data_IF_606228420295
#
_entry.id   IF_606228420295
#
_cell.length_a   1.000
_cell.length_b   1.000
_cell.length_c   1.000
_cell.angle_alpha   90.00
_cell.angle_beta   90.00
_cell.angle_gamma   90.00
#
_symmetry.space_group_name_H-M   'P 1'
#
loop_
_entity.id
_entity.type
_entity.pdbx_description
1 polymer ?
#
# COMPACT_ATOMS: atom_id res chain seq x y z
N UNK A 1 -43.51 33.33 1.76
CA UNK A 1 -41.81 34.00 2.43
C UNK A 1 -40.85 32.36 2.59
N UNK A 2 -40.21 31.65 1.48
CA UNK A 2 -39.78 30.27 1.80
C UNK A 2 -37.79 31.24 1.94
N UNK A 3 -37.54 31.18 2.70
CA UNK A 3 -36.06 31.46 2.83
C UNK A 3 -35.29 30.23 2.67
N UNK A 4 -34.78 29.78 1.62
CA UNK A 4 -33.82 28.72 0.67
C UNK A 4 -32.89 29.28 1.64
N UNK A 5 -32.29 28.30 2.81
CA UNK A 5 -31.15 28.31 3.60
C UNK A 5 -29.89 27.97 2.52
N UNK A 6 -29.17 28.61 2.09
CA UNK A 6 -27.83 28.44 1.39
C UNK A 6 -26.76 27.24 2.12
N UNK A 7 -26.45 26.05 1.19
CA UNK A 7 -25.75 25.23 2.22
C UNK A 7 -24.24 25.79 2.00
N UNK A 8 -23.19 26.00 3.10
CA UNK A 8 -22.24 26.38 2.82
C UNK A 8 -21.10 25.39 1.71
N UNK A 9 -21.60 25.43 0.46
CA UNK A 9 -20.59 24.55 -0.60
C UNK A 9 -19.69 25.24 -1.54
N UNK A 10 -18.81 26.16 -0.98
CA UNK A 10 -17.68 27.13 -1.87
C UNK A 10 -16.68 27.53 -0.57
N UNK A 11 -15.82 26.65 -0.24
CA UNK A 11 -15.13 26.99 0.24
C UNK A 11 -13.83 27.84 -1.24
N UNK A 12 -13.79 29.28 -1.12
CA UNK A 12 -13.42 29.39 -2.14
C UNK A 12 -12.07 29.06 -2.41
N UNK A 13 -11.45 28.65 -3.51
CA UNK A 13 -10.47 28.37 -3.80
C UNK A 13 -9.20 29.75 -3.20
N UNK A 14 -8.52 29.28 -2.41
CA UNK A 14 -7.56 29.69 -1.72
C UNK A 14 -6.50 30.62 -2.87
N UNK A 15 -5.60 29.59 -3.48
CA UNK A 15 -4.85 29.08 -4.35
C UNK A 15 -5.79 29.33 -5.94
N UNK A 16 -4.66 30.32 -7.10
CA UNK A 16 -4.61 29.76 -8.02
C UNK A 16 -4.08 28.81 -8.57
N UNK A 17 -5.33 27.55 -9.58
CA UNK A 17 -4.81 26.45 -9.91
C UNK A 17 -4.70 26.25 -11.23
N UNK A 18 -3.98 26.63 -12.13
CA UNK A 18 -4.55 26.16 -13.96
C UNK A 18 -4.17 24.99 -14.20
N UNK A 19 -4.93 24.51 -15.27
CA UNK A 19 -4.44 23.44 -15.92
C UNK A 19 -2.95 23.11 -16.09
N UNK A 20 -2.41 24.30 -16.68
CA UNK A 20 -0.93 24.16 -16.21
C UNK A 20 -0.04 23.54 -15.46
N UNK A 21 -0.44 24.26 -13.91
CA UNK A 21 0.09 23.84 -12.76
C UNK A 21 -0.41 22.13 -12.29
N UNK A 22 -1.45 21.95 -12.98
CA UNK A 22 -2.09 20.56 -12.67
C UNK A 22 -1.09 19.48 -13.60
N UNK A 23 -0.86 20.36 -14.95
CA UNK A 23 -0.73 19.10 -15.84
C UNK A 23 1.13 19.14 -15.38
N UNK A 24 1.72 20.13 -14.73
CA UNK A 24 3.24 19.86 -13.80
C UNK A 24 3.02 18.76 -13.08
N UNK A 25 2.06 18.86 -12.33
CA UNK A 25 1.79 17.68 -10.69
C UNK A 25 1.75 16.49 -11.63
N UNK A 26 0.96 16.22 -12.32
CA UNK A 26 0.99 14.85 -13.52
C UNK A 26 1.97 14.57 -13.98
N UNK A 27 2.46 15.47 -14.16
CA UNK A 27 4.18 15.07 -14.81
C UNK A 27 5.03 14.56 -14.18
N UNK A 28 5.44 15.43 -12.70
CA UNK A 28 6.17 15.20 -11.57
C UNK A 28 5.77 14.25 -10.41
N UNK A 29 4.29 13.71 -10.28
CA UNK A 29 4.28 12.67 -9.68
C UNK A 29 4.14 11.51 -10.50
N UNK A 30 4.04 11.34 -11.65
CA UNK A 30 4.42 10.07 -12.57
C UNK A 30 6.05 9.99 -12.80
N UNK A 31 6.35 11.03 -12.93
CA UNK A 31 8.08 10.54 -12.84
C UNK A 31 8.55 10.19 -11.43
N UNK A 32 8.39 10.78 -10.28
CA UNK A 32 8.80 10.28 -9.20
C UNK A 32 8.13 8.58 -8.52
N UNK A 33 6.45 8.85 -8.61
CA UNK A 33 6.28 7.42 -8.07
C UNK A 33 5.45 6.86 -8.73
N UNK A 34 5.39 6.85 -10.29
CA UNK A 34 4.54 6.36 -11.51
C UNK A 34 3.32 6.32 -11.69
N UNK A 35 2.48 7.13 -10.69
CA UNK A 35 1.03 7.64 -10.54
C UNK A 35 0.52 8.06 -11.67
N UNK A 36 -0.16 7.86 -12.34
CA UNK A 36 -1.17 8.38 -13.59
C UNK A 36 -2.41 9.29 -12.84
N UNK A 37 -2.36 10.07 -13.21
CA UNK A 37 -3.69 10.97 -12.88
C UNK A 37 -4.43 11.44 -13.55
N UNK A 38 -5.75 11.07 -13.73
CA UNK A 38 -6.60 11.22 -14.83
C UNK A 38 -6.90 12.78 -14.87
N UNK A 39 -7.69 13.34 -15.69
CA UNK A 39 -8.04 14.52 -15.80
C UNK A 39 -9.12 14.70 -14.36
N UNK A 40 -9.83 14.17 -14.10
CA UNK A 40 -11.10 13.92 -13.22
C UNK A 40 -10.65 14.33 -11.77
N UNK A 41 -9.10 14.08 -11.31
CA UNK A 41 -8.47 14.56 -10.29
C UNK A 41 -7.93 15.86 -10.02
N UNK A 42 -8.35 16.69 -10.95
CA UNK A 42 -7.48 17.86 -10.78
C UNK A 42 -8.45 18.51 -9.41
N UNK A 43 -9.35 18.52 -8.73
CA UNK A 43 -9.90 19.08 -7.37
C UNK A 43 -9.44 18.30 -6.14
N UNK A 44 -9.29 16.55 -6.24
CA UNK A 44 -8.73 16.45 -5.32
C UNK A 44 -6.97 16.50 -5.29
N UNK A 45 -5.92 16.52 -6.37
CA UNK A 45 -5.00 17.31 -6.10
C UNK A 45 -4.63 18.86 -5.96
N UNK A 46 -5.99 19.67 -6.36
CA UNK A 46 -6.06 21.07 -5.71
C UNK A 46 -6.08 21.07 -3.70
N UNK A 47 -6.92 20.09 -3.40
CA UNK A 47 -7.21 20.29 -2.10
C UNK A 47 -6.08 19.31 -1.33
N UNK A 48 -5.21 18.98 -1.54
CA UNK A 48 -4.03 18.24 -0.86
C UNK A 48 -3.03 18.62 -0.89
N UNK A 49 -2.62 19.27 -2.24
CA UNK A 49 -1.32 20.19 -2.43
C UNK A 49 -1.67 21.45 -1.74
N UNK A 50 -2.83 22.42 -1.73
CA UNK A 50 -3.28 23.43 -1.11
C UNK A 50 -2.78 23.53 0.66
N UNK A 51 -2.75 22.41 0.96
CA UNK A 51 -2.28 21.72 2.82
C UNK A 51 -0.47 22.45 2.68
N UNK A 52 -0.09 21.62 1.76
CA UNK A 52 1.92 22.06 1.50
C UNK A 52 2.05 23.03 1.38
N UNK A 53 0.88 24.08 0.22
CA UNK A 53 1.84 25.12 0.14
C UNK A 53 1.17 26.68 1.29
N UNK A 54 0.10 26.08 2.50
CA UNK A 54 -0.58 26.76 3.75
C UNK A 54 1.02 25.98 4.43
N UNK A 55 1.10 25.11 4.70
CA UNK A 55 2.07 24.72 5.38
C UNK A 55 3.52 25.41 5.02
N UNK A 56 4.27 25.69 3.44
CA UNK A 56 5.18 26.43 3.36
C UNK A 56 5.59 27.29 3.11
N UNK A 57 4.27 28.19 3.46
CA UNK A 57 3.68 29.64 3.47
C UNK A 57 4.05 30.59 2.63
N UNK A 58 3.50 30.14 0.96
CA UNK A 58 3.64 29.95 -0.24
C UNK A 58 2.25 30.52 -0.60
N UNK A 59 2.50 31.34 -1.74
CA UNK A 59 1.30 32.30 -2.51
C UNK A 59 0.72 31.64 -3.66
N UNK A 60 1.45 30.59 -4.01
CA UNK A 60 0.95 30.23 -5.86
C UNK A 60 1.51 28.68 -5.62
N UNK A 61 0.74 28.17 -7.06
CA UNK A 61 1.51 26.93 -7.07
C UNK A 61 2.40 26.65 -8.27
N UNK A 62 2.64 27.49 -8.90
CA UNK A 62 3.79 27.94 -9.79
C UNK A 62 5.13 27.82 -8.79
N UNK A 63 5.13 28.75 -7.98
CA UNK A 63 6.38 29.13 -7.43
C UNK A 63 6.61 27.64 -6.14
N UNK A 64 5.26 26.46 -5.67
CA UNK A 64 5.26 25.89 -5.44
C UNK A 64 6.34 24.43 -6.01
N UNK A 65 5.59 24.74 -7.28
CA UNK A 65 6.39 23.63 -8.23
C UNK A 65 8.11 23.98 -8.49
N UNK A 66 7.84 25.19 -9.07
CA UNK A 66 9.40 26.06 -9.17
C UNK A 66 10.29 25.41 -8.27
N UNK A 67 10.16 25.56 -6.82
CA UNK A 67 10.91 25.11 -5.45
C UNK A 67 10.87 23.47 -5.41
N UNK A 68 9.84 22.73 -6.11
CA UNK A 68 10.27 21.33 -5.58
C UNK A 68 11.47 20.83 -6.62
N UNK A 69 11.17 21.29 -7.97
CA UNK A 69 11.59 21.16 -8.93
C UNK A 69 13.37 21.55 -9.16
N UNK A 70 13.33 22.53 -8.47
CA UNK A 70 14.87 23.10 -8.25
C UNK A 70 15.66 22.26 -7.19
N UNK A 71 15.28 21.49 -6.80
CA UNK A 71 16.06 20.36 -5.99
C UNK A 71 16.49 20.74 -4.86
N UNK A 72 16.42 21.86 -3.89
CA UNK A 72 16.54 21.98 -3.02
C UNK A 72 16.03 21.72 -1.74
N UNK A 73 15.00 20.82 -1.35
CA UNK A 73 13.89 20.59 -0.71
C UNK A 73 13.75 18.87 -0.99
N UNK A 74 14.69 18.07 -0.57
CA UNK A 74 14.31 16.44 -0.40
C UNK A 74 13.31 15.86 0.20
N UNK A 75 12.74 16.63 1.22
CA UNK A 75 11.89 16.46 2.20
C UNK A 75 10.42 16.80 1.98
N UNK A 76 10.45 17.94 0.95
CA UNK A 76 9.26 18.33 0.53
C UNK A 76 8.67 17.19 -0.47
N UNK A 77 9.92 16.69 -1.77
CA UNK A 77 9.06 15.92 -2.20
C UNK A 77 8.46 14.61 -1.88
N UNK A 78 9.36 13.87 -0.59
CA UNK A 78 8.36 12.94 0.35
C UNK A 78 7.07 13.52 0.46
N UNK A 79 6.87 14.91 1.30
CA UNK A 79 5.58 15.57 1.37
C UNK A 79 4.82 15.12 0.21
N UNK A 80 4.94 15.79 -0.93
CA UNK A 80 4.89 16.46 -2.34
C UNK A 80 4.03 14.70 -2.28
N UNK A 81 4.79 13.67 -2.54
CA UNK A 81 4.47 11.99 -2.91
C UNK A 81 3.26 11.71 -1.83
N UNK A 82 3.47 11.85 -0.40
CA UNK A 82 2.39 11.40 0.43
C UNK A 82 1.22 12.10 0.34
N UNK A 83 0.88 13.76 0.27
CA UNK A 83 0.07 14.14 -0.60
C UNK A 83 -1.01 13.52 -1.61
N UNK A 84 0.19 12.78 -2.72
CA UNK A 84 -0.90 12.08 -3.82
C UNK A 84 -0.96 10.84 -3.86
N UNK A 85 -0.78 10.10 -2.97
CA UNK A 85 -0.87 8.77 -2.90
C UNK A 85 -2.41 8.33 -2.34
N UNK A 86 -3.12 7.13 -2.11
CA UNK A 86 -4.58 6.97 -2.11
C UNK A 86 -4.51 5.77 -1.27
N UNK A 87 -4.92 6.05 -0.04
CA UNK A 87 -4.37 4.63 1.03
C UNK A 87 -5.35 4.37 1.70
N UNK A 88 -7.11 4.07 0.70
CA UNK A 88 -8.05 3.23 1.09
C UNK A 88 -7.51 1.27 1.62
N UNK A 89 -7.75 1.67 3.20
CA UNK A 89 -7.44 0.01 3.63
C UNK A 89 -8.23 -0.68 4.52
N UNK A 90 -8.27 -1.40 4.83
CA UNK A 90 -9.38 -2.32 5.87
C UNK A 90 -8.78 -3.48 6.60
N UNK A 91 -8.96 -4.07 7.47
CA UNK A 91 -8.77 -5.31 7.55
C UNK A 91 -9.77 -5.78 7.05
N UNK A 92 -8.90 -6.89 6.39
CA UNK A 92 -9.90 -8.59 6.11
C UNK A 92 -10.35 -8.19 4.54
N UNK A 93 -9.89 -7.03 4.11
CA UNK A 93 -10.03 -6.75 2.76
C UNK A 93 -10.26 -7.51 1.71
N UNK A 94 -11.01 -8.35 1.21
CA UNK A 94 -10.90 -9.00 0.26
C UNK A 94 -10.53 -10.46 1.04
N UNK A 95 -11.41 -11.14 1.82
CA UNK A 95 -11.19 -11.57 2.80
C UNK A 95 -10.71 -13.65 1.83
N UNK A 96 -11.56 -13.79 0.91
CA UNK A 96 -10.99 -14.95 0.48
C UNK A 96 -9.75 -15.23 0.30
N UNK A 97 -9.14 -14.11 0.35
CA UNK A 97 -7.12 -14.40 0.07
C UNK A 97 -6.47 -15.29 1.18
N UNK A 98 -7.04 -14.66 2.59
CA UNK A 98 -6.62 -15.37 3.66
C UNK A 98 -6.98 -16.80 3.74
N UNK A 99 -7.85 -17.18 3.39
CA UNK A 99 -7.77 -18.93 3.52
C UNK A 99 -7.05 -19.43 2.25
N UNK A 100 -6.62 -19.18 1.38
CA UNK A 100 -5.12 -19.52 0.52
C UNK A 100 -4.34 -19.03 1.42
N UNK A 101 -4.04 -18.00 1.66
CA UNK A 101 -2.68 -17.98 2.22
C UNK A 101 -2.37 -19.08 3.52
N UNK A 102 -3.17 -19.52 4.18
CA UNK A 102 -3.36 -20.55 5.51
C UNK A 102 -2.87 -21.62 4.98
N UNK A 103 -3.92 -22.14 3.81
CA UNK A 103 -3.66 -23.32 3.33
C UNK A 103 -1.98 -23.57 2.44
N UNK A 104 -1.67 -22.49 2.27
CA UNK A 104 -0.44 -22.14 1.05
C UNK A 104 1.20 -22.55 2.74
N UNK A 105 0.72 -21.81 3.37
CA UNK A 105 1.72 -21.57 4.78
C UNK A 105 1.63 -22.57 5.29
N UNK A 106 0.91 -23.78 5.54
CA UNK A 106 0.43 -24.66 6.46
C UNK A 106 1.26 -26.20 5.35
N UNK A 107 1.28 -25.79 4.01
CA UNK A 107 1.71 -27.02 3.18
C UNK A 107 3.31 -26.68 3.15
N UNK A 108 3.63 -26.24 3.87
CA UNK A 108 5.28 -25.56 3.62
C UNK A 108 6.02 -26.06 4.66
N UNK A 109 7.22 -26.43 4.52
CA UNK A 109 8.52 -26.55 5.56
C UNK A 109 9.21 -25.88 5.52
N UNK A 110 9.79 -25.13 7.02
CA UNK A 110 10.84 -24.61 7.20
C UNK A 110 10.31 -22.39 7.22
N UNK A 111 10.76 -21.84 7.70
CA UNK A 111 10.84 -20.59 7.61
C UNK A 111 10.47 -19.93 6.64
N UNK A 112 9.13 -19.10 6.11
CA UNK A 112 8.45 -18.77 5.08
C UNK A 112 8.67 -16.81 5.53
N UNK A 113 8.91 -16.28 3.97
CA UNK A 113 9.18 -15.38 4.12
C UNK A 113 7.82 -14.55 2.75
N UNK A 114 6.95 -13.39 3.29
CA UNK A 114 5.98 -13.23 3.16
C UNK A 114 6.15 -10.94 2.52
N UNK A 115 6.11 -10.71 1.36
CA UNK A 115 5.99 -9.13 1.21
C UNK A 115 4.34 -8.90 1.05
N UNK A 116 4.03 -8.02 1.67
CA UNK A 116 3.20 -6.81 1.34
C UNK A 116 3.91 -5.32 0.82
N UNK A 117 3.52 -5.55 -0.90
CA UNK A 117 4.30 -4.44 -1.62
C UNK A 117 3.82 -3.09 -1.70
N UNK A 118 2.14 -2.57 -0.81
CA UNK A 118 1.84 -1.68 -0.83
C UNK A 118 0.82 -1.52 0.52
N UNK A 119 1.65 -1.78 1.64
CA UNK A 119 0.94 -1.76 3.43
C UNK A 119 -0.26 -0.69 3.73
N UNK A 120 0.32 0.42 2.88
CA UNK A 120 -0.87 1.76 3.70
C UNK A 120 -0.46 1.65 5.17
N UNK A 121 -1.92 2.22 5.67
CA UNK A 121 -1.80 2.12 7.19
C UNK A 121 -1.32 0.79 8.06
N UNK A 122 -1.43 -0.33 7.09
CA UNK A 122 -1.27 -1.61 8.03
C UNK A 122 -1.88 -2.63 8.36
N UNK A 123 -3.34 -2.15 7.89
CA UNK A 123 -4.34 -3.57 8.03
C UNK A 123 -4.05 -4.73 7.24
N UNK A 124 -3.43 -4.25 6.03
CA UNK A 124 -3.28 -5.39 5.24
C UNK A 124 -1.78 -6.48 5.88
N UNK A 125 -1.23 -5.88 5.93
CA UNK A 125 -0.21 -6.69 6.70
C UNK A 125 -0.26 -7.20 7.94
N UNK A 126 -0.73 -6.79 8.72
CA UNK A 126 -1.09 -7.41 9.97
C UNK A 126 -2.81 -7.85 9.69
N UNK A 127 -3.12 -8.19 8.65
CA UNK A 127 -3.85 -9.68 8.60
C UNK A 127 -3.45 -10.54 7.48
N UNK A 128 -2.65 -10.60 6.93
CA UNK A 128 -1.70 -11.88 6.80
C UNK A 128 -0.78 -12.43 8.42
N UNK A 129 -0.53 -11.24 9.29
CA UNK A 129 -0.24 -11.81 10.21
C UNK A 129 -1.39 -12.48 11.44
N UNK A 130 -2.35 -11.82 11.35
CA UNK A 130 -3.49 -12.93 11.70
C UNK A 130 -3.58 -14.43 11.32
N UNK A 131 -3.69 -14.40 10.09
CA UNK A 131 -4.12 -15.56 9.26
C UNK A 131 -2.64 -16.77 9.47
N UNK A 132 -1.61 -16.17 9.48
CA UNK A 132 -0.62 -16.92 9.68
C UNK A 132 -0.76 -17.35 10.97
N UNK A 133 -0.93 -16.56 12.32
CA UNK A 133 -0.73 -16.83 13.67
C UNK A 133 -1.74 -17.69 13.98
N UNK A 134 -3.03 -17.85 13.02
CA UNK A 134 -4.36 -18.75 13.10
C UNK A 134 -3.66 -19.63 12.55
N UNK A 135 -3.31 -20.19 11.50
CA UNK A 135 -2.98 -20.93 10.92
C UNK A 135 -2.26 -22.22 11.52
N UNK A 136 -0.69 -21.45 11.88
CA UNK A 136 -0.31 -22.18 13.11
C UNK A 136 -0.70 -22.86 14.60
N UNK A 137 -1.44 -21.74 14.72
CA UNK A 137 -2.06 -22.16 16.16
C UNK A 137 -1.12 -21.09 17.64
N UNK A 138 -0.23 -20.52 16.79
CA UNK A 138 0.42 -19.71 17.62
C UNK A 138 0.98 -18.20 17.35
N UNK A 139 1.44 -17.37 18.18
CA UNK A 139 1.73 -15.97 18.12
C UNK A 139 3.00 -15.55 17.32
N UNK A 140 4.17 -16.80 17.14
CA UNK A 140 5.35 -16.76 17.29
C UNK A 140 5.45 -17.75 15.85
N UNK A 141 4.58 -17.80 14.82
CA UNK A 141 5.02 -18.84 13.79
C UNK A 141 6.58 -18.68 13.13
N UNK A 142 6.77 -19.70 12.26
CA UNK A 142 7.88 -19.52 11.71
C UNK A 142 8.02 -18.38 10.09
N UNK A 143 6.98 -17.07 10.14
CA UNK A 143 7.07 -16.45 9.27
C UNK A 143 7.74 -15.51 9.54
N UNK A 144 8.23 -14.66 8.41
CA UNK A 144 8.81 -13.06 8.43
C UNK A 144 7.94 -12.35 7.18
N UNK A 145 7.24 -11.09 7.66
CA UNK A 145 6.56 -10.47 7.09
C UNK A 145 7.42 -8.75 6.72
N UNK A 146 7.73 -8.37 5.81
CA UNK A 146 7.83 -7.48 5.51
C UNK A 146 7.00 -6.57 4.40
N UNK A 147 6.72 -5.82 5.07
CA UNK A 147 5.54 -4.79 4.85
C UNK A 147 6.02 -3.27 3.92
N UNK A 148 5.86 -3.06 2.78
CA UNK A 148 6.45 -1.64 2.02
C UNK A 148 5.24 -0.52 1.76
N UNK A 149 5.53 0.62 1.52
CA UNK A 149 5.26 1.62 0.72
C UNK A 149 5.84 2.75 0.35
N UNK A 150 5.50 3.24 -0.05
CA UNK A 150 5.99 4.63 -0.72
C UNK A 150 5.54 5.98 0.17
N UNK A 151 4.34 5.69 0.78
CA UNK A 151 3.84 7.20 1.72
C UNK A 151 4.57 7.13 3.05
N UNK A 152 5.49 7.30 3.21
CA UNK A 152 6.06 7.42 4.97
C UNK A 152 4.63 7.79 6.20
N UNK A 153 4.08 8.41 6.01
CA UNK A 153 3.10 8.63 6.97
C UNK A 153 1.94 7.89 7.23
N UNK A 154 1.91 6.69 6.40
CA UNK A 154 0.98 5.21 6.50
C UNK A 154 2.01 4.61 7.14
N UNK A 155 3.41 4.43 6.96
CA UNK A 155 4.07 3.34 7.49
C UNK A 155 4.11 3.52 8.67
N UNK A 156 4.11 5.22 9.61
CA UNK A 156 4.48 5.46 10.53
C UNK A 156 3.11 5.12 11.75
N UNK A 157 1.99 5.16 10.93
CA UNK A 157 0.68 4.57 11.49
C UNK A 157 0.59 3.52 11.49
N UNK A 158 1.05 2.68 10.10
CA UNK A 158 1.32 0.82 10.28
C UNK A 158 2.41 0.48 11.73
N UNK A 159 3.35 1.02 11.92
CA UNK A 159 4.12 0.65 12.89
C UNK A 159 3.76 0.97 13.70
N UNK A 160 3.25 2.24 14.41
CA UNK A 160 2.20 2.31 15.58
C UNK A 160 1.47 1.28 16.04
N UNK A 161 0.70 1.02 14.91
CA UNK A 161 -0.66 -0.30 14.90
C UNK A 161 -1.73 -0.02 15.73
N UNK A 162 -1.59 1.27 15.73
CA UNK A 162 -2.90 2.09 16.46
C UNK A 162 -4.41 2.61 15.84
N UNK A 163 -5.36 1.68 16.30
CA UNK A 163 -6.51 2.24 15.24
C UNK A 163 -7.39 2.53 15.69
N UNK A 164 -8.47 3.49 15.58
CA UNK A 164 -10.07 3.27 15.82
C UNK A 164 -10.44 2.19 16.21
N UNK A 165 -11.27 1.97 17.12
CA UNK A 165 -11.70 0.24 17.08
C UNK A 165 -12.82 0.32 16.13
N UNK A 166 -13.77 1.31 15.76
CA UNK A 166 -14.68 1.18 14.57
C UNK A 166 -13.59 0.29 13.25
N UNK A 167 -12.67 0.68 13.16
CA UNK A 167 -11.95 -0.51 12.20
C UNK A 167 -11.86 -1.75 12.21
N UNK A 168 -12.36 -2.21 13.31
CA UNK A 168 -12.10 -4.01 14.22
C UNK A 168 -13.54 -4.11 14.00
N UNK A 169 -14.72 -3.44 13.93
CA UNK A 169 -15.89 -3.60 14.08
C UNK A 169 -15.98 -5.05 13.40
N UNK A 170 -16.13 -5.15 12.08
CA UNK A 170 -16.67 -6.15 11.36
C UNK A 170 -15.86 -7.97 12.08
N UNK A 171 -15.03 -7.88 12.77
CA UNK A 171 -13.95 -8.93 13.29
C UNK A 171 -14.61 -9.84 14.56
N UNK A 172 -14.43 -10.66 14.50
CA UNK A 172 -14.82 -11.56 15.18
C UNK A 172 -14.19 -10.95 16.70
N UNK A 173 -15.14 -10.89 18.11
CA UNK A 173 -14.52 -10.79 19.07
C UNK A 173 -13.51 -11.57 19.55
N UNK A 174 -13.45 -13.02 19.69
CA UNK A 174 -12.59 -13.63 19.98
C UNK A 174 -10.98 -13.12 19.13
N UNK A 175 -11.05 -13.29 17.70
CA UNK A 175 -9.92 -12.90 17.09
C UNK A 175 -9.28 -11.17 17.46
N UNK A 176 -10.47 -10.53 17.74
CA UNK A 176 -10.02 -9.09 18.71
C UNK A 176 -9.52 -9.46 19.93
N UNK A 177 -9.73 -10.09 21.03
CA UNK A 177 -9.30 -10.33 22.03
C UNK A 177 -7.90 -11.17 21.85
N UNK A 178 -7.66 -11.99 21.04
CA UNK A 178 -6.53 -12.47 20.68
C UNK A 178 -5.07 -11.71 20.20
N UNK A 179 -5.47 -10.50 19.29
CA UNK A 179 -4.66 -10.01 18.41
C UNK A 179 -4.71 -8.57 19.16
N UNK A 180 -5.64 -7.88 19.59
CA UNK A 180 -5.37 -6.12 19.99
C UNK A 180 -5.58 -5.99 21.57
N UNK A 181 -5.04 -5.35 21.94
CA UNK A 181 -5.17 -4.21 23.07
C UNK A 181 -6.21 -3.46 22.85
N UNK A 182 -7.30 -2.57 23.95
CA UNK A 182 -8.21 -1.66 23.89
C UNK A 182 -7.47 -0.92 24.96
N UNK A 183 -7.92 0.34 24.45
CA UNK A 183 -7.07 1.47 24.72
C UNK A 183 -8.29 1.57 26.29
N UNK A 184 -7.63 2.29 27.18
CA UNK A 184 -8.56 3.38 28.49
C UNK A 184 -8.49 4.51 28.30
N UNK A 185 -9.12 5.32 29.23
CA UNK A 185 -9.05 6.66 29.34
C UNK A 185 -8.60 7.08 28.66
N UNK A 186 -7.74 7.93 28.16
CA UNK A 186 -7.63 9.35 27.45
C UNK A 186 -7.66 8.04 26.00
N UNK A 187 -7.30 6.56 26.24
CA UNK A 187 -6.96 5.93 24.46
C UNK A 187 -8.39 5.16 24.42
N UNK A 188 -9.57 5.58 25.49
CA UNK A 188 -10.40 4.90 24.77
C UNK A 188 -11.06 5.11 23.67
N UNK A 189 -11.90 4.45 22.56
CA UNK A 189 -12.07 4.46 21.62
C UNK A 189 -11.01 4.03 20.72
N UNK A 190 -9.76 3.10 20.93
CA UNK A 190 -8.69 2.84 20.17
C UNK A 190 -8.03 1.47 20.26
N UNK A 191 -8.05 0.98 19.75
CA UNK A 191 -7.20 -0.27 19.84
C UNK A 191 -5.77 -0.65 18.97
N UNK A 192 -4.70 -1.24 19.57
CA UNK A 192 -2.86 -1.68 19.32
C UNK A 192 -3.36 -3.17 19.50
N UNK A 193 -2.43 -3.33 17.86
CA UNK A 193 -2.10 -4.51 17.38
C UNK A 193 -1.32 -5.28 18.91
N UNK A 194 -1.42 -5.96 18.94
CA UNK A 194 -0.61 -6.93 19.72
C UNK A 194 1.36 -6.81 19.64
N UNK A 195 2.23 -6.68 21.02
CA UNK A 195 3.59 -6.62 20.20
C UNK A 195 3.75 -7.99 19.18
N UNK A 196 3.19 -9.09 20.18
CA UNK A 196 3.72 -10.32 19.34
C UNK A 196 3.72 -10.30 17.64
N UNK A 197 2.53 -9.61 17.49
CA UNK A 197 2.04 -9.68 15.77
C UNK A 197 2.61 -8.68 15.38
N UNK A 198 3.09 -7.38 15.83
CA UNK A 198 3.96 -6.48 15.83
C UNK A 198 5.27 -6.63 15.23
N UNK A 199 6.18 -8.05 15.91
CA UNK A 199 7.25 -8.61 15.54
C UNK A 199 7.22 -9.20 14.65
N UNK A 200 6.23 -9.53 13.90
CA UNK A 200 6.36 -10.51 12.84
C UNK A 200 6.65 -9.63 11.38
N UNK A 201 6.18 -8.28 11.38
CA UNK A 201 6.41 -7.12 10.30
C UNK A 201 6.99 -6.22 10.49
N UNK A 202 7.97 -6.51 9.64
CA UNK A 202 8.92 -5.04 9.37
C UNK A 202 8.41 -4.08 8.08
N UNK A 203 7.97 -2.72 8.53
CA UNK A 203 7.75 -1.96 7.87
C UNK A 203 9.00 -1.06 7.22
N UNK A 204 9.06 -1.00 5.32
CA UNK A 204 9.99 -0.34 5.28
C UNK A 204 9.72 0.75 4.40
N UNK A 205 10.33 1.80 3.77
CA UNK A 205 9.97 2.87 2.31
C UNK A 205 10.19 2.17 1.33
N UNK A 206 9.45 2.27 0.57
CA UNK A 206 9.96 1.46 -0.71
C UNK A 206 9.08 1.85 -1.66
N UNK A 207 9.53 2.37 -2.70
CA UNK A 207 9.20 2.79 -3.95
C UNK A 207 9.22 1.67 -5.17
N UNK A 208 7.97 1.40 -5.48
CA UNK A 208 7.99 0.02 -7.00
C UNK A 208 8.79 0.49 -8.09
N UNK A 209 8.65 1.74 -8.05
CA UNK A 209 9.81 1.90 -9.33
C UNK A 209 11.21 2.34 -9.45
N UNK A 210 11.46 2.08 -7.98
CA UNK A 210 13.08 2.63 -7.71
C UNK A 210 14.08 1.12 -8.59
N UNK A 211 14.69 1.81 -9.38
CA UNK A 211 15.84 1.00 -9.33
C UNK A 211 16.22 -0.41 -8.91
N UNK A 212 16.10 -0.01 -7.29
CA UNK A 212 16.67 -0.99 -6.69
C UNK A 212 15.50 -1.01 -5.78
N UNK A 213 15.02 -2.13 -4.98
CA UNK A 213 14.29 -2.37 -3.68
C UNK A 213 14.79 -3.00 -2.32
N UNK A 214 14.44 -2.27 -0.99
CA UNK A 214 15.63 -3.05 -0.43
C UNK A 214 14.67 -3.72 0.58
N UNK A 215 14.39 -5.03 -0.24
CA UNK A 215 13.85 -6.59 -0.10
C UNK A 215 14.61 -7.65 -0.62
N UNK A 216 14.70 -8.06 0.30
CA UNK A 216 16.05 -9.55 -0.06
C UNK A 216 14.79 -10.84 -0.17
N UNK A 217 14.38 -11.15 -0.99
CA UNK A 217 13.58 -12.52 -1.87
C UNK A 217 14.61 -14.16 -1.36
N UNK A 218 13.80 -14.83 -2.08
CA UNK A 218 12.70 -15.81 -2.98
C UNK A 218 11.93 -15.32 -1.50
N UNK A 219 10.40 -15.06 -1.96
CA UNK A 219 9.37 -14.95 -1.12
C UNK A 219 8.22 -16.25 -1.43
N UNK A 220 7.71 -16.39 -0.29
CA UNK A 220 6.99 -17.50 -0.49
C UNK A 220 5.42 -16.68 -1.10
N UNK A 221 5.16 -16.06 -0.12
CA UNK A 221 3.86 -15.26 -0.99
C UNK A 221 4.04 -13.52 -1.17
N UNK A 222 3.97 -12.87 -2.19
CA UNK A 222 3.85 -11.48 -2.23
C UNK A 222 2.30 -11.06 -2.76
N UNK A 223 1.85 -10.32 -1.40
CA UNK A 223 0.53 -9.19 -1.54
C UNK A 223 0.65 -8.00 -2.34
N UNK A 224 0.20 -7.67 -3.90
CA UNK A 224 0.65 -6.70 -4.73
C UNK A 224 -1.11 -6.27 -4.98
N UNK A 225 -1.92 -5.35 -3.95
CA UNK A 225 -3.23 -5.47 -3.74
C UNK A 225 -3.42 -4.19 -4.18
N UNK A 226 -4.59 -3.89 -5.01
CA UNK A 226 -4.97 -2.46 -5.35
C UNK A 226 -4.39 -1.29 -5.14
N UNK A 227 -3.22 -1.79 -6.18
CA UNK A 227 -2.08 -0.44 -6.36
C UNK A 227 -1.43 -0.40 -7.65
N UNK A 228 -1.42 -1.68 -8.13
CA UNK A 228 -1.59 -1.34 -9.60
C UNK A 228 -2.56 -0.49 -10.34
N UNK A 229 -3.44 -0.32 -10.49
CA UNK A 229 -4.59 0.02 -10.83
C UNK A 229 -4.11 1.97 -10.83
N UNK A 230 -3.14 2.18 -9.83
CA UNK A 230 -2.39 3.60 -10.39
C UNK A 230 -1.58 3.93 -11.32
N UNK A 231 -0.99 2.70 -11.98
CA UNK A 231 -0.17 2.60 -12.93
C UNK A 231 -0.33 2.56 -14.50
N UNK A 232 0.26 2.83 -15.27
CA UNK A 232 0.33 2.80 -16.44
C UNK A 232 0.18 1.30 -17.20
N UNK A 233 0.04 0.78 -18.08
CA UNK A 233 0.36 -0.63 -18.48
C UNK A 233 1.79 -1.23 -18.62
N UNK A 234 2.42 -0.54 -19.01
CA UNK A 234 3.99 -0.37 -19.46
C UNK A 234 5.43 -0.36 -17.59
N UNK A 235 4.58 0.08 -17.08
CA UNK A 235 4.50 0.03 -15.53
C UNK A 235 4.52 -0.84 -14.85
N UNK A 236 3.27 -1.26 -15.31
CA UNK A 236 2.68 -2.54 -14.28
C UNK A 236 3.47 -3.73 -14.84
N UNK A 237 3.64 -3.67 -16.46
CA UNK A 237 4.40 -5.03 -16.50
C UNK A 237 6.16 -5.26 -16.10
N UNK A 238 6.80 -3.72 -16.17
CA UNK A 238 7.82 -3.60 -15.81
C UNK A 238 7.80 -4.26 -14.13
N UNK A 239 7.18 -3.51 -13.28
CA UNK A 239 7.05 -3.79 -11.53
C UNK A 239 6.49 -5.55 -11.43
N UNK A 240 5.87 -6.18 -12.65
CA UNK A 240 5.65 -7.70 -12.19
C UNK A 240 6.59 -8.70 -12.65
N UNK A 241 7.26 -7.95 -13.73
CA UNK A 241 9.00 -8.56 -14.28
C UNK A 241 9.66 -8.94 -12.95
N UNK A 242 9.86 -7.63 -12.39
CA UNK A 242 10.69 -7.63 -11.19
C UNK A 242 10.31 -8.27 -9.53
N UNK A 243 8.95 -8.99 -10.06
CA UNK A 243 8.76 -9.83 -8.78
C UNK A 243 9.18 -11.22 -9.12
N UNK A 244 9.02 -11.51 -10.53
CA UNK A 244 9.80 -13.16 -10.80
C UNK A 244 10.51 -13.39 -10.29
N UNK A 245 11.76 -12.71 -10.41
CA UNK A 245 13.26 -13.37 -9.50
C UNK A 245 12.84 -13.48 -7.99
N UNK A 246 12.21 -12.18 -7.34
CA UNK A 246 12.09 -12.61 -6.34
C UNK A 246 10.83 -13.81 -5.68
N UNK A 247 9.87 -14.33 -6.21
CA UNK A 247 9.52 -15.05 -5.93
C UNK A 247 10.08 -16.81 -5.88
N UNK A 248 9.72 -17.72 -4.66
CA UNK A 248 9.88 -19.20 -4.66
C UNK A 248 9.29 -19.64 -6.13
N UNK A 249 9.96 -20.76 -6.61
CA UNK A 249 9.25 -21.69 -7.55
C UNK A 249 7.58 -21.58 -7.63
N UNK A 250 7.23 -21.68 -6.56
CA UNK A 250 5.98 -22.26 -6.06
C UNK A 250 5.56 -21.64 -5.14
N UNK A 251 5.81 -19.78 -5.26
CA UNK A 251 5.53 -19.14 -4.29
C UNK A 251 3.80 -18.10 -4.88
N UNK A 252 3.18 -17.56 -4.45
CA UNK A 252 1.82 -17.00 -4.57
C UNK A 252 2.20 -15.16 -4.86
N UNK A 253 1.06 -14.95 -5.81
CA UNK A 253 1.12 -13.33 -5.98
C UNK A 253 -0.46 -13.47 -5.31
N UNK A 254 -0.56 -12.45 -4.87
CA UNK A 254 -1.83 -11.72 -4.54
C UNK A 254 -2.21 -10.47 -5.37
N UNK A 255 -3.19 -10.28 -6.38
CA UNK A 255 -3.39 -8.90 -6.64
C UNK A 255 -4.87 -8.34 -6.22
N UNK A 256 -5.40 -7.42 -5.96
CA UNK A 256 -7.30 -6.83 -5.89
C UNK A 256 -7.94 -6.97 -7.17
N UNK A 257 -8.74 -6.97 -6.14
CA UNK A 257 -10.46 -7.17 -6.93
C UNK A 257 -10.60 -6.96 -8.96
N UNK A 258 -9.86 -5.97 -8.80
CA UNK A 258 -9.59 -5.04 -10.05
C UNK A 258 -8.66 -5.25 -11.13
N UNK A 259 -7.63 -6.07 -10.71
CA UNK A 259 -6.29 -6.02 -11.25
C UNK A 259 -6.24 -7.54 -11.72
N UNK A 260 -5.97 -7.44 -13.19
CA UNK A 260 -5.60 -8.74 -13.86
C UNK A 260 -4.29 -8.56 -14.67
N UNK A 261 -3.38 -9.64 -14.15
CA UNK A 261 -1.82 -9.80 -14.34
C UNK A 261 -1.63 -10.41 -15.52
N UNK A 262 -2.25 -10.85 -16.34
CA UNK A 262 -2.29 -11.79 -17.63
C UNK A 262 -2.30 -10.80 -19.03
N UNK A 263 -2.77 -9.89 -19.05
CA UNK A 263 -2.28 -9.18 -19.97
C UNK A 263 -0.91 -8.06 -19.76
N UNK A 264 -0.31 -8.42 -18.45
CA UNK A 264 0.74 -7.66 -18.50
C UNK A 264 2.40 -8.07 -18.46
N UNK A 265 2.10 -10.03 -18.25
CA UNK A 265 3.39 -10.52 -18.69
C UNK A 265 2.58 -11.97 -18.80
N UNK A 266 3.64 -12.75 -19.63
CA UNK A 266 3.11 -14.21 -19.47
C UNK A 266 3.77 -15.11 -18.36
N UNK A 267 4.44 -14.45 -17.62
CA UNK A 267 5.54 -15.12 -16.36
C UNK A 267 4.59 -15.72 -15.08
N UNK A 268 3.02 -15.25 -15.22
CA UNK A 268 2.08 -15.51 -13.81
C UNK A 268 1.21 -16.57 -14.84
N UNK A 269 0.44 -17.37 -13.82
CA UNK A 269 -1.00 -18.04 -14.14
C UNK A 269 -1.75 -17.86 -12.96
N UNK A 270 -3.08 -17.90 -13.79
CA UNK A 270 -4.01 -17.68 -12.82
C UNK A 270 -4.49 -18.97 -11.89
N UNK A 271 -3.99 -19.09 -10.38
CA UNK A 271 -4.71 -20.19 -9.96
C UNK A 271 -6.03 -20.50 -9.35
N UNK A 272 -6.43 -19.02 -8.93
CA UNK A 272 -7.80 -19.33 -8.62
C UNK A 272 -8.28 -17.31 -8.85
N UNK A 273 -9.29 -17.12 -7.76
CA UNK A 273 -9.87 -15.66 -7.46
C UNK A 273 -8.52 -14.55 -7.26
N UNK A 274 -8.41 -13.81 -8.54
CA UNK A 274 -6.62 -13.07 -8.12
C UNK A 274 -5.58 -13.34 -7.41
N UNK A 275 -5.62 -14.75 -7.69
CA UNK A 275 -4.24 -15.47 -6.64
C UNK A 275 -3.45 -15.97 -7.91
N UNK A 276 -1.90 -15.39 -8.14
CA UNK A 276 -1.33 -16.06 -8.86
C UNK A 276 -0.39 -17.18 -8.84
N UNK A 277 0.26 -17.92 -9.82
CA UNK A 277 1.40 -18.75 -9.62
C UNK A 277 2.19 -18.42 -10.24
N UNK A 278 3.69 -18.88 -10.29
CA UNK A 278 4.61 -18.34 -11.46
C UNK A 278 4.44 -19.94 -12.57
N UNK A 279 4.47 -19.49 -13.73
CA UNK A 279 4.65 -20.07 -14.85
C UNK A 279 6.22 -20.86 -14.87
N UNK A 280 5.60 -22.23 -14.62
CA UNK A 280 7.03 -23.15 -14.85
C UNK A 280 7.95 -22.72 -15.97
N UNK A 281 7.57 -22.38 -17.15
CA UNK A 281 8.58 -21.86 -18.42
C UNK A 281 9.61 -20.44 -17.65
N UNK A 282 8.84 -19.93 -16.54
CA UNK A 282 9.55 -18.56 -15.90
C UNK A 282 10.16 -18.75 -14.68
N UNK A 283 9.65 -20.01 -13.91
CA UNK A 283 9.89 -20.43 -12.70
C UNK A 283 11.51 -21.15 -12.56
N UNK A 284 12.27 -21.36 -13.97
CA UNK A 284 13.69 -21.78 -14.01
C UNK A 284 15.01 -20.80 -13.53
N UNK A 285 15.50 -20.72 -12.49
CA UNK A 285 16.74 -20.16 -12.24
C UNK A 285 17.53 -20.81 -13.28
N UNK A 286 18.29 -19.16 -14.06
CA UNK A 286 19.63 -19.61 -14.47
C UNK A 286 20.38 -20.82 -13.59
N UNK A 287 20.34 -22.43 -14.46
CA UNK A 287 21.32 -23.40 -13.78
C UNK A 287 22.69 -22.21 -14.01
N UNK A 288 23.43 -22.44 -12.75
CA UNK A 288 24.97 -21.73 -12.85
C UNK A 288 25.52 -22.58 -13.96
N UNK A 289 26.58 -22.47 -14.25
CA UNK A 289 27.43 -21.96 -15.40
C UNK A 289 28.69 -22.99 -14.54
#
# INVERSE_FOLDING_TARGET
MNTVLKTPADAAKIFEFTPRDFARVRALIYKQAGISLGESKQEMVYSRLARRLRAKGLSTFAEYLDRLESGGDSEEWVAFTNALTTNLTSFFREAHHFPVLADHVLNRKGPLSIWCSASSTGEEPYSIAMTVCEAFGTLTPPVSIVATDIDTNVLETAAKGVYPIERIDKMAQDRVKRFFQRGRGERSGLVRVRPELQQLVTFKPLNLLAGNWPVSGPFDVIFCRNVMIYFDKPTQSRILTRFVPLMKPDGLLFAGHSENFMYATDAFKLRGKTVYELDPRHGGARKPA
#
